data_IF_771961950064
#
_entry.id   IF_771961950064
#
_cell.length_a   1.000
_cell.length_b   1.000
_cell.length_c   1.000
_cell.angle_alpha   90.00
_cell.angle_beta   90.00
_cell.angle_gamma   90.00
#
_symmetry.space_group_name_H-M   'P 1'
#
loop_
_entity.id
_entity.type
_entity.pdbx_description
1 polymer ?
#
# COMPACT_ATOMS: atom_id res chain seq x y z
N UNK A 1 20.19 -32.28 -22.92
CA UNK A 1 18.08 -31.39 -23.14
C UNK A 1 17.75 -31.44 -21.28
N UNK A 2 18.19 -32.46 -20.79
CA UNK A 2 17.88 -32.62 -19.54
C UNK A 2 18.21 -31.53 -18.53
N UNK A 3 19.31 -30.75 -18.65
CA UNK A 3 19.94 -30.10 -17.86
C UNK A 3 19.04 -28.67 -17.93
N UNK A 4 19.02 -28.47 -19.11
CA UNK A 4 18.58 -27.43 -19.79
C UNK A 4 17.47 -27.31 -19.14
N UNK A 5 15.95 -28.56 -19.05
CA UNK A 5 15.61 -28.06 -18.48
C UNK A 5 14.95 -28.50 -17.00
N UNK A 6 15.82 -28.62 -16.25
CA UNK A 6 16.28 -28.51 -14.90
C UNK A 6 16.42 -27.11 -14.17
N UNK A 7 17.35 -26.81 -15.67
CA UNK A 7 17.35 -25.25 -15.09
C UNK A 7 16.38 -24.33 -15.33
N UNK A 8 15.76 -24.38 -16.41
CA UNK A 8 14.43 -24.23 -16.31
C UNK A 8 13.20 -24.32 -15.56
N UNK A 9 12.77 -25.57 -14.67
CA UNK A 9 12.16 -25.61 -13.78
C UNK A 9 12.93 -24.76 -12.16
N UNK A 10 14.27 -25.06 -12.25
CA UNK A 10 14.63 -24.13 -10.74
C UNK A 10 14.72 -22.72 -10.98
N UNK A 11 14.39 -22.33 -12.10
CA UNK A 11 14.15 -20.98 -11.80
C UNK A 11 12.59 -20.39 -11.76
N UNK A 12 12.05 -21.61 -12.57
CA UNK A 12 10.34 -20.90 -12.40
C UNK A 12 10.07 -21.41 -10.77
N UNK A 13 10.46 -22.54 -10.18
CA UNK A 13 10.32 -23.05 -8.94
C UNK A 13 10.56 -21.38 -8.08
N UNK A 14 12.03 -21.06 -8.30
CA UNK A 14 12.03 -19.42 -7.45
C UNK A 14 11.35 -18.43 -7.42
N UNK A 15 10.97 -17.84 -8.68
CA UNK A 15 10.24 -16.63 -9.42
C UNK A 15 9.20 -17.59 -8.12
N UNK A 16 8.49 -18.55 -8.50
CA UNK A 16 6.92 -18.73 -7.77
C UNK A 16 7.02 -18.92 -6.18
N UNK A 17 8.19 -19.44 -5.89
CA UNK A 17 8.65 -18.96 -4.23
C UNK A 17 8.37 -17.24 -3.74
N UNK A 18 9.14 -16.69 -4.60
CA UNK A 18 9.24 -15.26 -4.74
C UNK A 18 8.00 -14.72 -4.53
N UNK A 19 7.07 -14.82 -5.71
CA UNK A 19 5.65 -14.23 -5.58
C UNK A 19 4.95 -14.70 -4.19
N UNK A 20 5.29 -15.75 -3.97
CA UNK A 20 3.84 -16.34 -2.37
C UNK A 20 4.64 -15.53 -1.58
N UNK A 21 5.96 -15.33 -1.03
CA UNK A 21 6.56 -14.55 -0.27
C UNK A 21 5.89 -13.22 -0.03
N UNK A 22 6.21 -12.30 -1.80
CA UNK A 22 5.71 -10.77 -1.71
C UNK A 22 4.31 -10.71 -1.15
N UNK A 23 3.22 -11.47 -1.31
CA UNK A 23 1.98 -11.52 -0.92
C UNK A 23 1.71 -12.08 0.17
N UNK A 24 2.25 -12.70 0.99
CA UNK A 24 2.66 -12.98 2.24
C UNK A 24 2.99 -11.21 3.01
N UNK A 25 3.80 -11.01 2.52
CA UNK A 25 4.65 -9.39 3.46
C UNK A 25 3.16 -8.66 2.97
N UNK A 26 3.06 -8.38 1.60
CA UNK A 26 1.81 -7.44 1.69
C UNK A 26 0.36 -7.78 2.45
N UNK A 27 0.29 -9.22 2.56
CA UNK A 27 -1.03 -9.49 3.61
C UNK A 27 -0.87 -8.74 5.22
N UNK A 28 0.55 -8.86 5.55
CA UNK A 28 1.00 -8.81 6.81
C UNK A 28 1.11 -6.99 6.55
N UNK A 29 1.41 -6.16 5.65
CA UNK A 29 1.17 -5.07 5.59
C UNK A 29 0.23 -4.32 6.14
N UNK A 30 -1.00 -5.38 5.38
CA UNK A 30 -2.22 -4.58 5.00
C UNK A 30 -3.22 -4.74 6.37
N UNK A 31 -2.69 -5.58 7.52
CA UNK A 31 -3.45 -6.32 8.39
C UNK A 31 -2.38 -5.00 9.43
N UNK A 32 -1.63 -4.58 9.48
CA UNK A 32 -0.55 -3.62 10.26
C UNK A 32 -1.34 -2.04 10.21
N UNK A 33 -1.54 -2.06 9.02
CA UNK A 33 -1.81 -0.47 8.16
C UNK A 33 -3.29 -0.35 8.92
N UNK A 34 -3.89 -1.40 8.19
CA UNK A 34 -5.86 -1.61 8.95
C UNK A 34 -5.61 -1.00 10.80
N UNK A 35 -4.89 -1.99 11.27
CA UNK A 35 -4.46 -1.63 12.79
C UNK A 35 -4.04 -0.41 13.32
N UNK A 36 -3.53 0.48 12.70
CA UNK A 36 -2.80 1.84 13.00
C UNK A 36 -3.84 2.48 12.36
N UNK A 37 -4.35 2.18 11.56
CA UNK A 37 -5.49 3.27 10.50
C UNK A 37 -6.62 3.35 11.67
N UNK A 38 -7.26 2.34 12.14
CA UNK A 38 -8.12 2.24 13.02
C UNK A 38 -7.88 2.70 15.07
N UNK A 39 -6.33 2.63 14.89
CA UNK A 39 -5.97 3.18 16.45
C UNK A 39 -5.79 4.81 16.16
N UNK A 40 -5.88 5.44 15.14
CA UNK A 40 -5.66 7.02 15.37
C UNK A 40 -4.32 7.08 15.14
N UNK A 41 -3.26 6.07 14.55
CA UNK A 41 -1.44 6.15 14.89
C UNK A 41 -1.41 6.42 13.35
N UNK A 42 -1.65 7.41 12.54
CA UNK A 42 -1.28 7.79 11.52
C UNK A 42 0.28 7.96 10.95
N UNK A 43 1.47 8.18 11.80
CA UNK A 43 2.13 7.67 11.57
C UNK A 43 2.63 6.71 11.32
N UNK A 44 2.44 5.62 12.17
CA UNK A 44 2.45 4.37 12.02
C UNK A 44 2.11 4.28 10.83
N UNK A 45 0.68 4.25 10.60
CA UNK A 45 -0.02 4.13 8.97
C UNK A 45 0.59 4.53 8.15
N UNK A 46 1.06 5.76 7.80
CA UNK A 46 2.02 5.97 5.98
C UNK A 46 3.04 5.32 6.33
N UNK A 47 4.00 4.56 7.51
CA UNK A 47 4.94 3.78 7.13
C UNK A 47 4.81 2.65 7.30
N UNK A 48 3.67 2.14 7.25
CA UNK A 48 2.99 0.98 6.82
C UNK A 48 2.70 0.61 5.19
N UNK A 49 2.15 1.86 4.53
CA UNK A 49 1.84 2.40 3.61
C UNK A 49 3.03 2.53 2.28
N UNK A 50 4.34 3.02 2.80
CA UNK A 50 5.33 3.77 2.65
C UNK A 50 5.82 1.69 2.10
N UNK A 51 6.46 1.35 2.97
CA UNK A 51 6.38 -0.15 3.00
C UNK A 51 5.48 -1.18 2.03
N UNK A 52 4.50 -1.09 1.96
CA UNK A 52 3.41 -1.42 0.67
C UNK A 52 3.93 -1.15 -0.17
N UNK A 53 4.65 -0.17 -1.04
CA UNK A 53 4.80 0.81 -1.90
C UNK A 53 6.32 0.01 -2.38
N UNK A 54 7.38 -0.06 -1.37
CA UNK A 54 8.23 -0.73 -1.63
C UNK A 54 8.48 -1.92 -2.10
N UNK A 55 7.26 -2.90 -1.44
CA UNK A 55 7.05 -4.50 -2.55
C UNK A 55 6.08 -4.05 -3.82
N UNK A 56 5.40 -2.88 -3.58
CA UNK A 56 4.43 -3.01 -5.39
C UNK A 56 5.45 -2.18 -6.43
N UNK A 57 6.60 -1.42 -5.90
CA UNK A 57 7.41 -0.50 -6.66
C UNK A 57 8.33 -1.47 -7.71
N UNK A 58 8.77 -2.48 -7.52
CA UNK A 58 9.26 -3.05 -8.31
C UNK A 58 8.66 -3.64 -9.47
N UNK A 59 7.70 -3.10 -9.90
CA UNK A 59 6.97 -3.42 -10.98
C UNK A 59 6.68 -2.43 -12.24
N UNK A 60 6.86 -1.21 -11.06
CA UNK A 60 6.83 -0.04 -11.27
C UNK A 60 7.67 0.39 -12.48
N UNK A 61 7.83 1.04 -13.39
CA UNK A 61 8.73 1.82 -13.92
C UNK A 61 9.30 3.69 -13.75
N UNK A 62 10.71 4.14 -13.50
CA UNK A 62 10.38 5.10 -12.60
C UNK A 62 9.77 6.12 -13.86
N UNK A 63 9.71 7.20 -13.51
CA UNK A 63 8.61 8.33 -13.88
C UNK A 63 7.89 7.95 -14.85
N UNK A 64 7.01 6.53 -14.79
CA UNK A 64 5.83 6.33 -14.96
C UNK A 64 4.81 7.02 -13.83
N UNK A 65 3.33 7.45 -14.99
CA UNK A 65 2.33 8.14 -14.27
C UNK A 65 1.86 7.56 -12.61
N UNK A 66 1.88 6.11 -12.67
CA UNK A 66 1.62 5.50 -11.44
C UNK A 66 2.59 5.74 -10.45
N UNK A 67 4.49 6.18 -10.63
CA UNK A 67 5.17 6.98 -9.60
C UNK A 67 5.15 8.15 -9.36
N UNK A 68 4.68 8.76 -10.16
CA UNK A 68 4.25 10.65 -10.50
C UNK A 68 3.09 10.78 -9.27
N UNK A 69 2.12 9.78 -9.79
CA UNK A 69 0.52 9.93 -8.90
C UNK A 69 0.97 9.67 -7.00
N UNK A 70 1.92 8.65 -7.24
CA UNK A 70 2.46 8.16 -5.88
C UNK A 70 3.11 9.33 -5.13
N UNK A 71 4.14 9.87 -5.37
CA UNK A 71 4.44 11.22 -5.11
C UNK A 71 3.96 12.23 -5.04
N UNK A 72 3.06 12.47 -6.34
CA UNK A 72 1.84 13.48 -5.51
C UNK A 72 0.97 13.70 -4.65
N UNK A 73 0.84 12.47 -3.75
CA UNK A 73 0.02 12.03 -2.77
C UNK A 73 1.46 12.31 -1.47
N UNK A 74 2.19 11.92 -1.80
CA UNK A 74 3.39 12.08 -0.97
C UNK A 74 3.87 13.63 -0.89
N UNK A 75 4.11 14.08 -1.81
CA UNK A 75 4.46 15.77 -1.62
C UNK A 75 2.74 16.47 -0.78
N UNK A 76 1.59 15.98 -1.26
CA UNK A 76 0.28 16.23 -0.26
C UNK A 76 0.75 16.70 1.33
N UNK A 77 0.84 15.08 1.91
CA UNK A 77 1.23 14.31 2.76
C UNK A 77 2.36 15.35 3.87
N UNK A 78 3.10 15.77 2.61
CA UNK A 78 4.06 16.35 3.60
C UNK A 78 3.90 17.75 4.08
N UNK A 79 3.35 18.40 2.93
CA UNK A 79 2.76 19.77 3.49
C UNK A 79 2.33 19.81 4.65
N UNK A 80 1.46 18.49 5.38
CA UNK A 80 1.04 18.79 6.08
C UNK A 80 1.82 18.02 7.47
N UNK A 81 2.59 17.92 7.28
CA UNK A 81 3.45 17.28 8.33
C UNK A 81 4.18 18.38 9.39
N UNK A 82 4.29 17.63 10.83
CA UNK A 82 4.39 16.14 11.00
C UNK A 82 2.73 15.70 10.70
N UNK A 83 3.08 13.92 10.40
CA UNK A 83 1.99 13.74 10.62
C UNK A 83 1.72 13.22 12.03
N UNK A 84 0.58 13.69 12.35
CA UNK A 84 0.50 13.37 14.00
C UNK A 84 -0.30 11.84 14.42
N UNK A 85 -0.16 11.37 15.22
CA UNK A 85 -0.75 10.34 15.31
C UNK A 85 -2.09 10.84 16.53
N UNK A 86 -2.90 11.00 16.18
CA UNK A 86 -4.42 10.97 16.75
C UNK A 86 -5.02 10.20 18.11
N UNK A 87 -3.86 9.46 18.59
CA UNK A 87 -4.29 8.53 19.36
C UNK A 87 -5.65 9.12 20.34
N UNK A 88 -6.61 8.20 20.83
CA UNK A 88 -8.02 8.54 21.46
C UNK A 88 -7.58 8.32 23.14
N UNK A 89 -6.78 9.69 23.37
CA UNK A 89 -6.80 10.15 24.68
C UNK A 89 -8.16 11.21 24.98
N UNK A 90 -8.93 10.55 25.39
CA UNK A 90 -10.49 11.01 25.69
C UNK A 90 -10.33 12.01 26.98
N UNK A 91 -9.27 13.09 26.67
CA UNK A 91 -9.39 14.07 27.53
C UNK A 91 -10.83 14.99 27.03
N UNK A 92 -11.29 15.83 27.85
CA UNK A 92 -12.32 16.08 27.68
C UNK A 92 -12.37 17.85 27.25
N UNK A 93 -11.03 18.25 26.89
CA UNK A 93 -10.42 19.57 26.39
C UNK A 93 -11.23 19.48 25.16
N UNK A 94 -11.93 20.85 24.41
CA UNK A 94 -12.18 20.98 23.17
C UNK A 94 -10.70 20.86 22.32
N UNK A 95 -10.56 20.14 21.21
CA UNK A 95 -9.49 20.36 20.51
C UNK A 95 -9.44 22.03 19.97
N UNK A 96 -8.29 22.55 19.22
CA UNK A 96 -8.76 23.58 18.50
C UNK A 96 -8.85 23.08 17.09
N UNK A 97 -10.26 24.16 16.59
CA UNK A 97 -10.49 23.79 14.70
C UNK A 97 -9.66 23.34 13.83
N UNK A 98 -8.25 24.13 13.98
CA UNK A 98 -7.50 24.07 13.08
C UNK A 98 -6.48 21.86 12.98
N UNK A 99 -6.97 22.07 14.62
CA UNK A 99 -6.33 20.50 14.82
C UNK A 99 -6.89 19.27 14.04
N UNK A 100 -8.55 19.76 14.29
CA UNK A 100 -9.33 18.87 13.53
C UNK A 100 -9.21 18.87 12.03
N UNK A 101 -8.95 19.86 11.23
CA UNK A 101 -8.73 20.17 9.78
C UNK A 101 -7.86 20.04 9.43
N UNK A 102 -6.25 19.27 10.30
CA UNK A 102 -5.27 18.83 9.80
C UNK A 102 -5.53 17.33 10.17
N UNK A 103 -6.08 16.86 10.96
CA UNK A 103 -6.10 15.15 11.30
C UNK A 103 -7.45 14.81 10.10
N UNK A 104 -8.26 15.94 9.56
CA UNK A 104 -9.41 15.83 8.46
C UNK A 104 -8.65 15.43 7.25
N UNK A 105 -7.37 16.00 7.20
CA UNK A 105 -6.44 16.42 5.97
C UNK A 105 -5.46 14.94 5.64
N UNK A 106 -5.20 14.98 6.76
CA UNK A 106 -4.08 13.46 6.85
C UNK A 106 -4.55 12.37 6.84
N UNK A 107 -5.70 11.94 7.68
CA UNK A 107 -7.02 10.57 7.55
C UNK A 107 -6.55 10.37 5.54
N UNK A 108 -7.74 11.87 5.24
CA UNK A 108 -7.82 11.91 3.85
C UNK A 108 -7.49 11.52 2.83
N UNK A 109 -5.98 11.81 2.68
CA UNK A 109 -4.77 11.79 2.26
C UNK A 109 -4.41 10.19 1.99
N UNK A 110 -3.84 9.71 3.65
CA UNK A 110 -4.13 8.59 3.79
C UNK A 110 -4.70 7.67 2.95
N UNK A 111 -6.22 7.58 3.24
CA UNK A 111 -7.00 6.51 2.30
C UNK A 111 -6.68 6.68 1.03
N UNK A 112 -6.79 8.33 0.51
CA UNK A 112 -6.33 8.13 -0.98
C UNK A 112 -4.85 7.36 -1.24
N UNK A 113 -4.23 7.22 -0.81
CA UNK A 113 -2.95 6.60 -0.83
C UNK A 113 -2.72 4.50 -0.27
N UNK A 114 -3.67 4.53 0.48
CA UNK A 114 -4.15 2.82 0.45
C UNK A 114 -4.96 2.68 -0.68
N UNK A 115 -5.63 3.24 -1.14
CA UNK A 115 -7.00 2.75 -2.73
C UNK A 115 -5.85 2.93 -3.53
N UNK A 116 -5.47 3.82 -3.66
CA UNK A 116 -4.05 4.06 -4.58
C UNK A 116 -3.11 2.19 -4.98
N UNK A 117 -2.69 2.27 -3.64
CA UNK A 117 -1.39 1.34 -3.42
C UNK A 117 -2.61 -0.08 -3.34
N UNK A 118 -3.69 -0.49 -3.27
CA UNK A 118 -4.76 -1.52 -3.54
C UNK A 118 -4.77 -1.47 -4.85
N UNK A 119 -5.02 -0.36 -5.75
CA UNK A 119 -5.09 -0.40 -6.83
C UNK A 119 -4.51 -1.14 -7.87
N UNK A 120 -3.40 -0.57 -7.56
CA UNK A 120 -1.67 -0.83 -8.23
C UNK A 120 -1.52 -2.48 -7.84
N UNK A 121 -1.51 -2.84 -6.68
CA UNK A 121 -1.46 -3.97 -5.89
C UNK A 121 -2.59 -5.32 -7.01
N UNK A 122 -3.28 -4.76 -7.47
CA UNK A 122 -4.30 -5.44 -7.55
C UNK A 122 -4.24 -5.95 -9.30
N UNK A 123 -4.09 -4.55 -10.11
CA UNK A 123 -3.25 -4.58 -11.28
C UNK A 123 -2.39 -5.31 -11.62
N UNK A 124 -1.11 -5.40 -10.48
CA UNK A 124 -0.10 -6.46 -10.64
C UNK A 124 -0.28 -7.88 -10.50
N UNK A 125 -1.93 -8.19 -10.50
CA UNK A 125 -2.12 -9.63 -10.01
C UNK A 125 -1.39 -10.10 -8.69
N UNK A 126 -0.94 -9.21 -7.91
CA UNK A 126 -0.70 -9.42 -6.63
C UNK A 126 -1.56 -9.46 -5.47
N UNK A 127 -2.68 -10.25 -5.63
CA UNK A 127 -4.19 -10.08 -4.85
C UNK A 127 -4.63 -11.19 -4.45
N UNK A 128 -6.23 -10.91 -3.93
CA UNK A 128 -7.13 -11.94 -4.31
C UNK A 128 -8.42 -11.23 -5.47
N UNK A 129 -7.61 -10.54 -5.66
CA UNK A 129 -8.27 -10.05 -7.64
C UNK A 129 -7.68 -11.06 -8.39
N UNK A 130 -9.07 -12.28 -8.70
CA UNK A 130 -8.91 -12.73 -9.77
C UNK A 130 -9.51 -11.92 -10.76
N UNK A 131 -8.70 -11.84 -12.14
CA UNK A 131 -9.52 -11.02 -13.06
C UNK A 131 -10.29 -12.35 -13.20
N UNK A 132 -11.70 -11.75 -12.98
CA UNK A 132 -12.60 -12.48 -13.64
C UNK A 132 -12.60 -12.21 -15.13
N UNK A 133 -11.62 -12.56 -16.01
CA UNK A 133 -11.71 -12.92 -17.11
C UNK A 133 -12.19 -13.89 -18.01
N UNK A 134 -13.33 -14.28 -16.78
CA UNK A 134 -14.19 -15.41 -17.19
C UNK A 134 -15.97 -14.81 -17.76
N UNK A 135 -15.62 -13.59 -17.88
CA UNK A 135 -16.77 -12.86 -18.45
C UNK A 135 -16.66 -12.82 -20.04
N UNK A 136 -16.39 -13.94 -20.49
CA UNK A 136 -16.46 -14.19 -21.77
C UNK A 136 -18.15 -14.39 -21.84
N UNK A 137 -18.61 -13.60 -22.21
CA UNK A 137 -19.97 -13.13 -22.84
C UNK A 137 -20.12 -13.23 -24.60
N UNK A 138 -20.90 -14.34 -24.59
CA UNK A 138 -20.90 -14.53 -26.56
C UNK A 138 -20.44 -12.93 -27.36
#
# INVERSE_FOLDING_TARGET
MDEINKIVDIGNISKYNSGALINLRLNELWQDAHKHKRKGKYSDWNGDLDAVWCELAGDVKEDSEKDKDFMKINLILAAYSPIINWDIKIDFKVRASNDLRKKGFQYFYLIKKEVFLRRLQNIQGKGTAYDDDDDSWE
#
